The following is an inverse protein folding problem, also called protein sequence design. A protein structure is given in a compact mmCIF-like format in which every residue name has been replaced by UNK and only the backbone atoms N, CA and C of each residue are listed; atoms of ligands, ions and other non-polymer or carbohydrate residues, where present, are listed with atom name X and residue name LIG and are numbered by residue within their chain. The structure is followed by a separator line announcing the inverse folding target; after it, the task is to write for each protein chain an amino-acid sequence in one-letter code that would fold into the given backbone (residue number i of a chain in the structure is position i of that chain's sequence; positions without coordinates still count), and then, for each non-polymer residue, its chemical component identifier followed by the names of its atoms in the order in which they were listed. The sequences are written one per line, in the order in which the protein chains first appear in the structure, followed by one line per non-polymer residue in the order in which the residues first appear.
data_IF_417871694535
#
_entry.id   IF_417871694535
#
_cell.length_a   1.000
_cell.length_b   1.000
_cell.length_c   1.000
_cell.angle_alpha   90.00
_cell.angle_beta   90.00
_cell.angle_gamma   90.00
#
_symmetry.space_group_name_H-M   'P 1'
#
loop_
_entity.id
_entity.type
_entity.pdbx_description
1 polymer ?
#
# COMPACT_ATOMS: atom_id res chain seq x y z
N UNK A 1 -9.53 8.08 6.01
CA UNK A 1 -8.78 6.87 5.14
C UNK A 1 -7.38 7.49 4.28
N UNK A 2 -6.34 6.73 4.51
CA UNK A 2 -5.43 7.24 4.58
C UNK A 2 -4.81 7.34 2.96
N UNK A 3 -4.50 7.93 2.45
CA UNK A 3 -3.93 8.43 0.92
C UNK A 3 -2.17 9.07 1.04
N UNK A 4 -1.27 8.90 1.62
CA UNK A 4 -0.71 9.32 2.09
C UNK A 4 0.41 8.71 3.52
N UNK A 5 2.06 8.37 3.11
CA UNK A 5 2.55 7.35 4.11
C UNK A 5 3.58 8.30 3.80
N UNK A 6 4.57 7.54 4.83
CA UNK A 6 6.01 7.85 5.13
C UNK A 6 6.67 6.61 5.17
N UNK A 7 7.69 6.17 4.06
CA UNK A 7 8.39 5.09 3.82
C UNK A 7 9.33 5.56 3.71
N UNK A 8 10.15 6.30 4.41
CA UNK A 8 11.55 6.80 4.85
C UNK A 8 12.22 5.36 5.71
N UNK A 9 12.59 4.35 4.93
CA UNK A 9 12.72 3.18 5.38
C UNK A 9 14.12 2.75 4.61
N UNK A 10 15.53 2.60 4.95
CA UNK A 10 16.30 1.93 4.18
C UNK A 10 16.63 0.51 4.06
N UNK A 11 16.89 0.11 3.15
CA UNK A 11 17.14 -1.19 2.83
C UNK A 11 17.48 -2.04 3.90
N UNK A 12 18.51 -2.14 4.58
CA UNK A 12 19.27 -1.90 5.88
C UNK A 12 17.99 -2.16 7.13
N UNK A 13 17.51 -1.16 7.24
CA UNK A 13 15.89 -0.87 8.49
C UNK A 13 15.23 -2.30 8.22
N UNK A 14 14.54 -2.16 6.78
CA UNK A 14 13.73 -3.06 6.17
C UNK A 14 14.15 -4.47 6.42
N UNK A 15 15.37 -4.91 5.86
CA UNK A 15 16.07 -6.55 5.92
C UNK A 15 15.85 -6.83 7.28
N UNK A 16 16.73 -5.88 8.51
CA UNK A 16 17.17 -6.35 9.70
C UNK A 16 15.45 -6.78 10.69
N UNK A 17 14.94 -5.30 10.16
CA UNK A 17 13.37 -5.87 10.85
C UNK A 17 12.78 -6.80 10.15
N UNK A 18 12.36 -7.05 9.47
CA UNK A 18 11.64 -8.01 8.81
C UNK A 18 11.92 -9.44 8.42
N UNK A 19 13.69 -9.66 8.63
CA UNK A 19 14.50 -10.72 8.33
C UNK A 19 14.18 -11.31 6.58
N UNK A 20 13.57 -10.34 6.36
CA UNK A 20 13.40 -10.76 4.65
C UNK A 20 14.37 -9.63 3.85
N UNK A 21 14.62 -10.31 2.56
CA UNK A 21 15.34 -9.85 1.61
C UNK A 21 14.84 -8.66 0.20
N UNK A 22 15.17 -7.50 0.32
CA UNK A 22 14.87 -6.53 -0.95
C UNK A 22 15.01 -6.83 -1.82
N UNK A 23 14.32 -7.54 -2.70
CA UNK A 23 14.83 -8.37 -4.08
C UNK A 23 15.00 -7.11 -5.09
N UNK A 24 14.34 -6.01 -5.04
CA UNK A 24 14.49 -5.25 -6.39
C UNK A 24 14.70 -3.45 -5.53
N UNK A 25 16.36 -4.01 -5.21
CA UNK A 25 16.44 -2.15 -4.63
C UNK A 25 16.47 -1.33 -5.32
N UNK A 26 16.99 -1.38 -6.75
CA UNK A 26 17.03 0.00 -7.87
C UNK A 26 15.40 -0.19 -7.41
N UNK A 27 14.41 -0.38 -7.57
CA UNK A 27 13.21 0.22 -7.69
C UNK A 27 12.53 0.92 -6.36
N UNK A 28 13.14 0.77 -5.52
CA UNK A 28 12.63 1.29 -4.39
C UNK A 28 13.36 2.62 -4.14
N UNK A 29 12.84 3.14 -3.54
CA UNK A 29 13.11 4.86 -3.04
C UNK A 29 12.69 5.01 -1.67
N UNK A 30 13.32 5.42 -0.41
CA UNK A 30 13.31 6.05 0.69
C UNK A 30 12.11 7.31 0.39
N UNK A 31 11.26 7.57 0.90
CA UNK A 31 10.33 9.07 1.11
C UNK A 31 9.54 9.33 2.16
N UNK A 32 9.62 10.22 2.83
CA UNK A 32 9.07 11.16 3.61
C UNK A 32 7.47 10.74 3.40
N UNK A 33 7.36 10.70 1.70
CA UNK A 33 6.28 11.26 1.57
C UNK A 33 5.16 10.83 -0.05
N UNK A 34 4.68 9.56 0.63
CA UNK A 34 4.15 9.25 -0.99
C UNK A 34 2.87 8.69 -0.65
N UNK A 35 2.19 9.83 -2.16
CA UNK A 35 0.59 9.85 -1.71
C UNK A 35 0.07 8.97 -3.36
N UNK A 36 -0.89 8.63 -2.94
CA UNK A 36 -1.46 6.77 -3.54
C UNK A 36 -1.95 7.35 -4.89
N UNK A 37 -2.55 8.55 -5.34
CA UNK A 37 -2.67 9.01 -6.61
C UNK A 37 -1.54 9.47 -7.49
N UNK A 38 -0.33 9.30 -6.79
CA UNK A 38 1.03 9.26 -7.96
C UNK A 38 1.12 7.64 -8.25
N UNK A 39 0.88 7.05 -7.46
CA UNK A 39 0.84 5.17 -7.78
C UNK A 39 1.93 4.61 -7.34
N UNK A 40 2.40 5.34 -6.21
CA UNK A 40 4.14 4.82 -6.12
C UNK A 40 4.17 3.25 -5.65
N UNK A 41 4.96 3.04 -6.08
CA UNK A 41 6.10 1.47 -5.61
C UNK A 41 5.86 1.55 -3.98
N UNK A 42 5.41 0.73 -3.02
CA UNK A 42 5.53 0.64 -2.10
C UNK A 42 6.46 -1.06 -1.44
N UNK A 43 6.99 -0.76 -0.44
CA UNK A 43 7.87 -2.25 -0.19
C UNK A 43 7.00 -3.26 0.52
N UNK A 44 6.79 -4.41 0.23
CA UNK A 44 5.52 -5.32 0.76
C UNK A 44 6.08 -6.70 0.82
N UNK A 45 5.23 -7.37 1.78
CA UNK A 45 5.81 -8.47 2.49
C UNK A 45 4.63 -9.12 1.99
N UNK A 46 4.64 -9.99 1.55
CA UNK A 46 3.30 -11.38 0.40
C UNK A 46 3.50 -12.18 1.78
N UNK A 47 1.89 -12.86 2.20
CA UNK A 47 2.06 -13.88 2.84
C UNK A 47 2.31 -15.43 2.16
N UNK A 48 2.09 -15.00 0.81
CA UNK A 48 3.56 -16.13 -0.45
C UNK A 48 4.24 -16.04 -0.21
N UNK A 49 5.14 -15.54 -0.14
CA UNK A 49 6.82 -15.46 0.20
C UNK A 49 7.12 -14.22 1.47
N UNK A 50 7.58 -14.92 2.45
CA UNK A 50 7.61 -14.02 3.56
C UNK A 50 9.02 -13.87 3.66
N UNK A 51 10.10 -14.08 3.43
CA UNK A 51 11.36 -13.89 3.29
C UNK A 51 11.86 -12.76 2.16
N UNK A 52 10.66 -12.41 1.69
CA UNK A 52 10.98 -11.21 0.43
C UNK A 52 10.08 -10.12 0.69
N UNK A 53 10.98 -8.97 0.45
CA UNK A 53 10.55 -7.60 0.04
C UNK A 53 9.92 -7.10 -1.21
N UNK A 54 8.97 -6.98 -1.75
CA UNK A 54 8.79 -6.94 -2.83
C UNK A 54 8.38 -5.33 -3.34
N UNK A 55 8.62 -4.51 -4.39
CA UNK A 55 8.19 -3.06 -4.68
C UNK A 55 6.72 -3.75 -5.07
N UNK A 56 5.82 -2.91 -4.76
CA UNK A 56 4.72 -3.45 -5.06
C UNK A 56 3.46 -2.26 -5.35
N UNK A 57 3.06 -1.55 -6.43
CA UNK A 57 2.33 -0.29 -6.95
C UNK A 57 1.34 -0.18 -5.77
N UNK A 58 0.77 0.78 -5.49
CA UNK A 58 -0.70 1.26 -4.67
C UNK A 58 -1.72 1.46 -5.64
N UNK A 59 -2.82 0.45 -5.27
CA UNK A 59 -4.10 -0.02 -5.54
C UNK A 59 -4.08 -1.24 -6.29
N UNK A 60 -5.31 -1.64 -5.95
CA UNK A 60 -5.59 -3.30 -5.82
C UNK A 60 -5.99 -3.54 -7.33
N UNK A 61 -5.84 -4.44 -8.15
CA UNK A 61 -6.15 -5.17 -9.44
C UNK A 61 -7.02 -6.13 -8.83
N UNK A 62 -8.56 -6.12 -9.01
CA UNK A 62 -8.79 -7.35 -8.63
C UNK A 62 -8.43 -8.85 -9.83
N UNK A 63 -8.88 -9.65 -9.48
CA UNK A 63 -8.47 -10.83 -10.62
C UNK A 63 -9.12 -10.64 -11.65
N UNK A 64 -10.96 -10.46 -11.67
CA UNK A 64 -11.67 -10.67 -12.88
C UNK A 64 -11.74 -8.97 -13.61
N UNK A 65 -10.64 -8.34 -13.62
CA UNK A 65 -10.02 -7.22 -14.47
C UNK A 65 -9.66 -7.94 -15.28
N UNK A 66 -10.08 -7.59 -17.22
CA UNK A 66 -10.00 -8.12 -18.15
C UNK A 66 -9.00 -7.42 -18.79
N UNK A 67 -8.91 -6.55 -18.77
CA UNK A 67 -7.48 -5.87 -19.20
C UNK A 67 -6.77 -4.57 -18.96
N UNK A 68 -6.16 -3.41 -19.00
CA UNK A 68 -5.16 -2.36 -18.99
C UNK A 68 -6.27 -1.17 -18.49
N UNK A 69 -6.91 -0.33 -19.36
CA UNK A 69 -7.57 0.56 -18.75
C UNK A 69 -8.80 0.12 -18.21
N UNK A 70 -8.96 -0.96 -17.83
CA UNK A 70 -10.16 -1.23 -16.61
C UNK A 70 -9.43 -1.20 -15.74
N UNK A 71 -8.26 -2.25 -15.29
CA UNK A 71 -7.19 -1.88 -14.16
C UNK A 71 -6.69 -0.66 -13.77
N UNK A 72 -6.49 0.34 -14.51
CA UNK A 72 -6.09 1.53 -14.84
C UNK A 72 -7.09 2.63 -13.66
N UNK A 73 -8.57 2.33 -13.99
CA UNK A 73 -9.35 2.72 -13.87
C UNK A 73 -9.63 2.23 -12.27
N UNK A 74 -9.60 1.34 -12.01
CA UNK A 74 -10.20 0.31 -11.12
C UNK A 74 -9.34 0.69 -9.69
N UNK A 75 -7.57 0.49 -10.11
CA UNK A 75 -6.82 1.32 -9.39
C UNK A 75 -6.85 2.51 -8.47
N UNK A 76 -7.45 3.44 -9.00
CA UNK A 76 -7.93 4.59 -8.21
C UNK A 76 -8.54 4.55 -7.42
N UNK A 77 -9.68 3.30 -7.34
CA UNK A 77 -10.07 3.33 -6.62
C UNK A 77 -11.06 2.18 -5.77
N UNK A 78 -9.41 1.35 -5.64
CA UNK A 78 -8.94 0.50 -4.50
C UNK A 78 -7.64 0.59 -3.79
N UNK A 79 -7.23 2.29 -3.33
CA UNK A 79 -6.31 2.14 -2.42
C UNK A 79 -6.41 1.60 -0.97
N UNK A 80 -7.74 2.43 -0.63
CA UNK A 80 -8.09 1.91 0.63
C UNK A 80 -9.15 0.87 1.10
N UNK A 81 -9.25 -0.07 1.35
CA UNK A 81 -10.79 -1.05 1.65
C UNK A 81 -10.96 -1.04 3.32
N UNK A 82 -12.20 -0.85 3.32
CA UNK A 82 -13.17 -1.10 5.05
C UNK A 82 -12.94 -2.01 5.48
N UNK A 83 -12.55 -2.12 6.95
CA UNK A 83 -12.84 -3.62 7.45
C UNK A 83 -13.86 -4.10 7.38
N UNK A 84 -15.01 -3.43 7.85
CA UNK A 84 -16.48 -3.25 8.14
C UNK A 84 -16.98 -4.65 6.69
N UNK A 85 -16.23 -4.19 5.47
CA UNK A 85 -16.83 -4.59 3.91
C UNK A 85 -15.82 -5.78 3.10
N UNK A 86 -14.29 -5.71 3.94
CA UNK A 86 -13.15 -6.10 2.63
C UNK A 86 -13.59 -7.85 2.12
N UNK A 87 -14.44 -8.19 3.48
CA UNK A 87 -14.10 -9.91 3.07
C UNK A 87 -15.74 -10.04 1.96
N UNK A 88 -16.53 -8.99 1.87
CA UNK A 88 -17.68 -9.00 1.23
C UNK A 88 -17.38 -8.18 -0.40
N UNK A 89 -17.05 -7.18 -0.31
CA UNK A 89 -16.47 -6.31 -1.70
C UNK A 89 -15.94 -7.11 -2.17
N UNK A 90 -16.49 -7.25 -3.78
CA UNK A 90 -15.79 -7.91 -4.86
C UNK A 90 -14.41 -7.84 -5.47
N UNK A 91 -14.59 -6.34 -4.89
CA UNK A 91 -12.59 -5.94 -5.39
C UNK A 91 -11.82 -6.02 -4.66
N UNK A 92 -12.07 -6.48 -3.41
CA UNK A 92 -11.21 -7.18 -2.18
C UNK A 92 -11.39 -8.46 -1.97
N UNK A 93 -12.87 -9.32 -1.51
CA UNK A 93 -12.86 -10.49 -1.02
C UNK A 93 -11.97 -11.69 -1.41
N UNK A 94 -11.61 -11.71 -2.57
CA UNK A 94 -10.83 -13.01 -3.30
C UNK A 94 -9.18 -12.45 -2.94
N UNK A 95 -8.94 -11.18 -2.54
CA UNK A 95 -7.44 -10.87 -2.23
C UNK A 95 -7.29 -11.20 -0.68
N UNK A 96 -8.29 -10.49 -0.22
CA UNK A 96 -8.32 -10.40 1.38
C UNK A 96 -8.43 -11.95 1.95
N UNK A 97 -8.42 -13.05 1.19
CA UNK A 97 -8.69 -14.78 1.84
C UNK A 97 -7.31 -14.65 1.14
N UNK A 98 -6.73 -15.02 0.35
CA UNK A 98 -5.82 -15.26 0.06
C UNK A 98 -4.38 -14.88 -0.32
N UNK A 99 -4.78 -13.43 -0.41
CA UNK A 99 -3.46 -12.60 -0.89
C UNK A 99 -3.16 -11.83 0.03
N UNK A 100 -2.71 -11.43 1.52
CA UNK A 100 -2.61 -10.42 2.21
C UNK A 100 -1.01 -10.13 1.86
N UNK A 101 -0.84 -9.07 2.49
CA UNK A 101 1.09 -8.30 2.85
C UNK A 101 0.61 -7.66 3.67
N UNK A 102 2.28 -7.11 4.40
CA UNK A 102 2.65 -6.11 4.94
C UNK A 102 3.03 -5.41 4.44
N UNK A 103 2.78 -3.58 4.55
CA UNK A 103 3.50 -2.71 3.79
C UNK A 103 4.50 -2.35 5.05
N UNK A 104 5.61 -1.95 4.96
CA UNK A 104 6.23 -1.32 6.21
C UNK A 104 5.96 0.21 5.92
N UNK A 105 5.50 0.76 6.57
CA UNK A 105 5.45 2.73 6.82
C UNK A 105 6.55 2.91 8.01
N UNK A 106 6.90 4.18 8.15
CA UNK A 106 6.91 4.88 9.58
C UNK A 106 5.92 5.80 10.35
N UNK A 107 4.98 6.08 9.03
CA UNK A 107 3.96 6.51 9.86
C UNK A 107 3.29 6.49 8.44
N UNK A 108 1.93 7.37 8.80
CA UNK A 108 0.80 8.09 8.13
C UNK A 108 0.41 9.39 8.16
N UNK A 109 0.01 10.31 6.99
CA UNK A 109 -1.20 11.24 7.37
C UNK A 109 -2.30 10.69 7.19
N UNK A 110 -2.92 11.79 8.50
CA UNK A 110 -4.78 11.84 8.71
C UNK A 110 -5.27 13.33 8.24
N UNK A 111 -6.11 13.90 8.17
CA UNK A 111 -6.91 15.37 8.03
C UNK A 111 -8.25 15.06 8.89
N UNK A 112 -7.54 15.88 10.14
CA UNK A 112 -8.64 16.14 10.62
C UNK A 112 -10.12 17.09 10.27
N UNK A 113 -11.01 17.15 10.30
CA UNK A 113 -12.03 17.88 9.48
C UNK A 113 -12.54 18.66 10.79
N UNK A 114 -12.25 19.88 10.68
CA UNK A 114 -12.55 21.24 11.34
C UNK A 114 -13.57 21.86 10.89
N UNK A 115 -14.46 23.41 11.34
CA UNK A 115 -15.25 24.10 10.90
C UNK A 115 -14.31 25.09 9.98
N UNK A 116 -12.98 25.05 10.45
CA UNK A 116 -12.04 25.79 10.28
C UNK A 116 -11.07 25.57 8.74
N UNK A 117 -11.30 24.16 8.69
CA UNK A 117 -10.64 23.66 7.67
C UNK A 117 -10.25 22.12 7.92
N UNK A 118 -9.01 21.60 7.29
CA UNK A 118 -8.09 20.32 7.66
C UNK A 118 -7.02 20.51 8.08
N UNK A 119 -6.80 19.86 8.85
CA UNK A 119 -5.79 20.02 10.03
C UNK A 119 -4.79 18.77 9.96
N UNK A 120 -3.49 17.96 9.56
CA UNK A 120 -2.99 17.40 8.61
C UNK A 120 -2.26 16.84 10.31
N UNK A 121 -2.31 15.12 10.66
CA UNK A 121 -1.85 14.93 11.52
C UNK A 121 -0.72 13.97 10.98
N UNK A 122 0.53 13.22 11.56
CA UNK A 122 1.14 12.38 11.71
C UNK A 122 0.96 11.52 12.35
N UNK A 123 0.84 10.30 12.17
CA UNK A 123 0.52 8.63 13.03
C UNK A 123 1.25 8.31 12.78
#
# INVERSE_FOLDING_TARGET
MCFTVNVNLIKEELENRYGATLIDPDKYRPSYYYNAFGLPSLPAICSSEPSKIKSLMWGLIPSWTKNRDQADIIRYKTFNARSESIDTKPSFSSSFRSKRCIIPVKGFFEWQHTDEGKIPWYI
#
